data_IF_420167972670
#
_entry.id   IF_420167972670
#
_cell.length_a   1.000
_cell.length_b   1.000
_cell.length_c   1.000
_cell.angle_alpha   90.00
_cell.angle_beta   90.00
_cell.angle_gamma   90.00
#
_symmetry.space_group_name_H-M   'P 1'
#
loop_
_entity.id
_entity.type
_entity.pdbx_description
1 polymer ?
#
# COMPACT_ATOMS: atom_id res chain seq x y z
N UNK A 1 2.84 5.02 10.25
CA UNK A 1 1.69 4.22 9.42
C UNK A 1 2.19 3.02 9.80
N UNK A 2 3.24 2.56 9.85
CA UNK A 2 4.02 0.78 9.62
C UNK A 2 3.71 0.72 11.11
N UNK A 3 3.98 2.09 12.15
CA UNK A 3 3.85 1.47 13.31
C UNK A 3 2.84 0.81 14.03
N UNK A 4 1.30 1.18 13.30
CA UNK A 4 -0.17 0.60 13.48
C UNK A 4 0.01 -0.48 13.16
N UNK A 5 0.78 -1.59 12.65
CA UNK A 5 1.20 -3.15 12.10
C UNK A 5 1.57 -3.40 13.11
N UNK A 6 2.69 -2.72 13.76
CA UNK A 6 3.65 -3.29 14.51
C UNK A 6 3.19 -3.40 16.51
N UNK A 7 2.16 -2.78 16.65
CA UNK A 7 1.86 -2.17 18.05
C UNK A 7 -0.08 -2.95 18.49
N UNK A 8 -0.41 -3.43 17.43
CA UNK A 8 -2.04 -3.84 17.52
C UNK A 8 -2.23 -5.07 17.57
N UNK A 9 -2.40 -5.79 19.06
CA UNK A 9 -3.07 -7.16 18.67
C UNK A 9 -4.47 -7.24 19.00
N UNK A 10 -5.10 -6.20 18.01
CA UNK A 10 -6.55 -5.60 17.87
C UNK A 10 -6.96 -5.65 16.42
N UNK A 11 -7.68 -6.39 16.08
CA UNK A 11 -8.16 -6.53 14.51
C UNK A 11 -8.87 -5.20 14.10
N UNK A 12 -9.27 -4.34 15.00
CA UNK A 12 -9.68 -3.12 14.48
C UNK A 12 -9.13 -1.96 14.11
N UNK A 13 -7.40 -1.93 14.78
CA UNK A 13 -6.60 -0.85 14.56
C UNK A 13 -6.26 -1.10 12.84
N UNK A 14 -6.10 -2.77 12.84
CA UNK A 14 -5.78 -3.25 11.35
C UNK A 14 -6.91 -2.59 10.42
N UNK A 15 -7.61 -2.98 10.60
CA UNK A 15 -8.52 -2.93 9.28
C UNK A 15 -8.86 -1.04 9.42
N UNK A 16 -8.88 -0.24 10.19
CA UNK A 16 -8.86 1.47 10.15
C UNK A 16 -7.42 1.50 9.05
N UNK A 17 -6.51 1.20 9.73
CA UNK A 17 -5.56 1.04 8.83
C UNK A 17 -5.60 0.67 8.06
N UNK A 18 -6.69 0.15 7.22
CA UNK A 18 -6.60 -0.83 6.01
C UNK A 18 -7.80 -0.11 4.90
N UNK A 19 -8.32 0.07 6.00
CA UNK A 19 -9.60 1.12 5.21
C UNK A 19 -9.13 2.20 4.83
N UNK A 20 -8.56 2.89 5.53
CA UNK A 20 -7.92 4.28 5.25
C UNK A 20 -6.68 4.86 4.26
N UNK A 21 -5.77 3.11 3.96
CA UNK A 21 -5.00 3.21 2.73
C UNK A 21 -5.67 3.23 1.62
N UNK A 22 -6.95 2.16 1.93
CA UNK A 22 -7.87 2.41 0.41
C UNK A 22 -8.64 3.76 -0.11
N UNK A 23 -8.98 4.18 1.24
CA UNK A 23 -9.43 6.01 0.41
C UNK A 23 -8.68 6.26 0.63
N UNK A 24 -7.23 6.90 0.61
CA UNK A 24 -5.53 7.71 0.47
C UNK A 24 -5.51 7.14 -0.86
N UNK A 25 -5.85 5.98 -1.43
CA UNK A 25 -5.47 5.43 -2.35
C UNK A 25 -6.10 5.91 -3.45
N UNK A 26 -7.78 5.59 -3.30
CA UNK A 26 -8.65 6.09 -4.60
C UNK A 26 -8.85 7.56 -4.71
N UNK A 27 -8.67 8.30 -3.80
CA UNK A 27 -8.71 9.67 -3.65
C UNK A 27 -7.59 10.19 -4.61
N UNK A 28 -6.21 9.55 -4.24
CA UNK A 28 -5.05 10.11 -5.49
C UNK A 28 -5.94 9.92 -6.64
N UNK A 29 -6.00 8.47 -6.60
CA UNK A 29 -6.30 8.41 -8.65
C UNK A 29 -7.48 8.91 -8.96
N UNK A 30 -8.71 9.36 -8.17
CA UNK A 30 -9.80 10.54 -8.53
C UNK A 30 -8.87 11.56 -9.15
N UNK A 31 -8.35 12.15 -8.10
CA UNK A 31 -7.76 13.59 -7.83
C UNK A 31 -6.73 13.47 -9.32
N UNK A 32 -5.80 12.98 -9.73
CA UNK A 32 -5.13 12.30 -10.52
C UNK A 32 -5.62 12.76 -12.19
N UNK A 33 -6.77 12.00 -12.18
CA UNK A 33 -7.73 11.49 -13.50
C UNK A 33 -8.04 12.68 -13.72
N UNK A 34 -8.94 13.85 -12.94
CA UNK A 34 -9.71 15.31 -12.87
C UNK A 34 -8.36 15.81 -14.04
N UNK A 35 -7.42 15.96 -13.02
CA UNK A 35 -6.02 16.76 -13.78
C UNK A 35 -5.42 16.90 -14.38
N UNK A 36 -5.93 15.19 -15.46
CA UNK A 36 -5.96 15.36 -16.52
C UNK A 36 -7.07 15.54 -17.78
N UNK A 37 -7.92 15.67 -16.84
CA UNK A 37 -9.31 15.64 -17.63
C UNK A 37 -9.01 17.71 -18.03
N UNK A 38 -8.19 18.42 -17.24
CA UNK A 38 -8.31 19.99 -17.55
C UNK A 38 -7.19 20.13 -18.18
N UNK A 39 -6.23 19.58 -18.12
CA UNK A 39 -4.75 19.59 -19.00
C UNK A 39 -4.67 19.17 -20.78
N UNK A 40 -5.52 18.17 -20.60
CA UNK A 40 -5.63 18.19 -22.12
C UNK A 40 -6.60 18.23 -22.75
N UNK A 41 -6.85 18.06 -24.01
CA UNK A 41 -8.07 18.50 -25.06
C UNK A 41 -8.37 17.27 -25.44
N UNK A 42 -9.77 17.16 -25.45
CA UNK A 42 -10.73 16.45 -26.10
C UNK A 42 -10.03 15.55 -26.87
N UNK A 43 -9.16 15.44 -27.96
CA UNK A 43 -8.56 14.30 -29.08
C UNK A 43 -7.66 13.66 -28.27
N UNK A 44 -6.76 14.26 -27.55
CA UNK A 44 -5.19 13.85 -26.92
C UNK A 44 -5.53 13.10 -25.72
N UNK A 45 -6.45 12.86 -25.06
CA UNK A 45 -6.69 12.59 -23.87
C UNK A 45 -6.49 10.95 -23.44
N UNK A 46 -6.61 10.35 -24.68
CA UNK A 46 -6.52 8.55 -24.93
C UNK A 46 -5.07 8.37 -24.53
N UNK A 47 -4.09 8.95 -25.18
CA UNK A 47 -2.80 8.88 -24.82
C UNK A 47 -1.97 8.80 -23.39
N UNK A 48 -2.39 10.01 -22.50
CA UNK A 48 -2.47 9.95 -21.53
C UNK A 48 -3.30 9.00 -19.92
N UNK A 49 -4.20 8.73 -20.62
CA UNK A 49 -5.52 7.83 -19.62
C UNK A 49 -4.56 6.40 -19.96
N UNK A 50 -4.01 6.11 -21.00
CA UNK A 50 -3.89 4.72 -21.35
C UNK A 50 -2.10 4.42 -20.66
N UNK A 51 -1.00 5.87 -20.49
CA UNK A 51 -0.43 5.51 -19.85
C UNK A 51 -0.17 5.47 -18.77
N UNK A 52 -1.10 6.40 -17.99
CA UNK A 52 -1.76 6.29 -16.98
C UNK A 52 -2.47 4.80 -15.98
N UNK A 53 -3.11 3.89 -16.91
CA UNK A 53 -3.88 2.61 -16.73
C UNK A 53 -2.60 1.73 -16.94
N UNK A 54 -1.55 2.06 -17.43
CA UNK A 54 -0.51 0.61 -17.97
C UNK A 54 0.52 1.04 -16.70
N UNK A 55 0.67 1.92 -16.06
CA UNK A 55 1.43 2.64 -14.66
C UNK A 55 0.54 1.95 -13.86
N UNK A 56 -0.56 1.83 -13.02
CA UNK A 56 -0.94 0.97 -12.49
C UNK A 56 -1.05 -0.44 -12.61
N UNK A 57 -1.69 -0.71 -13.81
CA UNK A 57 -1.36 -2.39 -14.27
C UNK A 57 0.01 -2.71 -13.08
N UNK A 58 1.20 -1.91 -13.84
CA UNK A 58 2.59 -2.50 -13.39
C UNK A 58 2.76 -2.22 -12.03
N UNK A 59 2.11 -1.13 -11.09
CA UNK A 59 2.01 -0.87 -10.09
C UNK A 59 1.74 -2.14 -9.30
N UNK A 60 0.59 -2.93 -9.27
CA UNK A 60 -0.14 -3.71 -8.97
C UNK A 60 0.62 -5.23 -9.11
N UNK A 61 1.14 -5.44 -10.71
CA UNK A 61 1.96 -6.82 -10.40
C UNK A 61 3.17 -6.92 -10.00
N UNK A 62 3.47 -5.30 -10.42
CA UNK A 62 5.10 -5.25 -9.14
C UNK A 62 4.53 -5.76 -7.43
N UNK A 63 3.77 -4.98 -6.97
CA UNK A 63 3.78 -5.46 -5.80
C UNK A 63 3.10 -6.19 -4.99
N UNK A 64 2.19 -7.00 -6.10
CA UNK A 64 1.94 -8.64 -5.91
C UNK A 64 3.14 -9.58 -6.14
N UNK A 65 4.15 -9.27 -7.11
CA UNK A 65 5.59 -9.90 -7.12
C UNK A 65 6.35 -9.79 -5.93
N UNK A 66 6.60 -8.61 -5.49
CA UNK A 66 7.52 -8.14 -4.53
C UNK A 66 6.81 -8.78 -3.02
N UNK A 67 5.72 -9.09 -3.08
CA UNK A 67 4.53 -9.46 -1.85
C UNK A 67 4.59 -10.82 -1.89
N UNK A 68 4.71 -11.93 -2.67
CA UNK A 68 5.27 -13.12 -2.83
C UNK A 68 5.90 -13.35 -2.81
N UNK A 69 7.17 -13.04 -3.42
CA UNK A 69 8.39 -13.31 -2.93
C UNK A 69 9.00 -12.70 -1.75
N UNK A 70 8.66 -11.85 -1.01
CA UNK A 70 8.66 -11.78 0.17
C UNK A 70 7.88 -12.72 1.09
N UNK A 71 6.88 -13.49 1.21
CA UNK A 71 6.02 -14.51 1.20
C UNK A 71 6.96 -15.64 1.58
N UNK A 72 7.46 -15.74 0.54
CA UNK A 72 8.50 -17.13 -0.10
C UNK A 72 9.69 -16.68 0.68
N UNK A 73 10.72 -15.97 0.80
CA UNK A 73 11.68 -15.79 1.05
C UNK A 73 11.41 -15.35 2.82
N UNK A 74 11.03 -15.04 3.68
CA UNK A 74 10.94 -14.38 4.54
C UNK A 74 9.49 -15.43 5.47
N UNK A 75 8.44 -15.52 4.52
CA UNK A 75 7.29 -16.30 5.45
C UNK A 75 6.22 -15.71 6.33
N UNK A 76 5.50 -15.49 6.20
CA UNK A 76 4.37 -15.21 7.33
C UNK A 76 4.85 -14.19 8.47
N UNK A 77 6.02 -15.00 8.90
CA UNK A 77 6.52 -14.72 10.45
C UNK A 77 7.67 -13.58 10.29
N UNK A 78 7.63 -12.69 9.32
CA UNK A 78 8.10 -11.37 9.95
C UNK A 78 7.31 -10.51 10.41
N UNK A 79 6.23 -10.70 10.71
CA UNK A 79 5.11 -9.61 11.34
C UNK A 79 5.79 -10.62 13.03
N UNK A 80 6.37 -11.81 13.27
CA UNK A 80 6.09 -12.06 14.43
C UNK A 80 7.80 -11.61 14.70
N UNK A 81 9.00 -11.60 13.88
CA UNK A 81 10.15 -11.27 14.28
C UNK A 81 10.39 -10.08 14.69
N UNK A 82 9.34 -9.09 13.89
CA UNK A 82 9.65 -7.71 14.39
C UNK A 82 8.73 -7.61 16.36
N UNK A 83 8.11 -8.59 16.21
CA UNK A 83 7.14 -8.56 17.83
C UNK A 83 8.18 -9.06 18.72
N UNK A 84 9.02 -9.83 18.54
CA UNK A 84 9.92 -10.53 19.14
C UNK A 84 11.00 -9.68 19.60
N UNK A 85 11.23 -9.04 18.50
CA UNK A 85 12.71 -7.71 18.67
C UNK A 85 12.40 -6.79 19.88
N UNK A 86 10.84 -6.42 19.44
CA UNK A 86 10.42 -5.18 20.08
C UNK A 86 10.29 -5.84 21.83
N UNK A 87 9.76 -7.29 21.92
CA UNK A 87 9.49 -7.50 23.43
C UNK A 87 11.06 -7.91 24.35
N UNK A 88 12.06 -7.71 23.40
CA UNK A 88 13.13 -7.90 24.12
C UNK A 88 13.93 -6.52 24.51
N UNK A 89 13.33 -5.55 24.33
CA UNK A 89 14.37 -3.88 25.22
C UNK A 89 13.27 -3.62 26.02
N UNK A 90 12.15 -4.70 26.65
CA UNK A 90 12.21 -4.24 28.60
C UNK A 90 12.95 -5.15 28.92
N UNK A 91 13.80 -5.24 29.23
CA UNK A 91 14.56 -5.50 30.58
C UNK A 91 14.04 -4.71 31.68
N UNK A 92 13.13 -5.54 32.63
CA UNK A 92 12.45 -4.49 33.63
C UNK A 92 13.53 -4.92 34.54
N UNK A 93 14.40 -3.84 34.99
CA UNK A 93 14.83 -2.98 36.17
C UNK A 93 15.47 -1.92 35.81
#
# INVERSE_FOLDING_TARGET
>A
MFVGLALGKNIATVLVCRALLGLFRCVGTIFLGDTFSDMYAPDDRTIPMASFSYAAILGTVAALTYAGFIDEIIGWRWIEGVQGLANTTSPSS
#
